data_IF_101278790417
#
_entry.id   IF_101278790417
#
_cell.length_a   1.000
_cell.length_b   1.000
_cell.length_c   1.000
_cell.angle_alpha   90.00
_cell.angle_beta   90.00
_cell.angle_gamma   90.00
#
_symmetry.space_group_name_H-M   'P 1'
#
loop_
_entity.id
_entity.type
_entity.pdbx_description
1 polymer ?
#
# COMPACT_ATOMS: atom_id res chain seq x y z
N UNK A 1 0.02 -11.41 -9.63
CA UNK A 1 -1.41 -11.32 -9.14
C UNK A 1 -1.36 -9.65 -8.80
N UNK A 2 -2.06 -9.36 -9.71
CA UNK A 2 -2.45 -7.81 -9.34
C UNK A 2 -3.88 -7.89 -9.33
N UNK A 3 -4.28 -7.35 -8.10
CA UNK A 3 -5.77 -7.81 -7.01
C UNK A 3 -6.84 -7.10 -7.33
N UNK A 4 -6.32 -5.69 -7.70
CA UNK A 4 -7.76 -4.48 -7.91
C UNK A 4 -8.16 -3.72 -7.02
N UNK A 5 -6.88 -4.44 -5.58
CA UNK A 5 -7.93 -4.06 -4.21
C UNK A 5 -7.07 -2.42 -3.65
N UNK A 6 -8.26 -1.59 -3.89
CA UNK A 6 -8.18 0.02 -3.70
C UNK A 6 -7.85 -0.26 -1.89
N UNK A 7 -6.83 0.66 -1.74
CA UNK A 7 -6.46 0.95 -0.40
C UNK A 7 -5.83 2.40 -0.27
N UNK A 8 -6.31 2.96 0.92
CA UNK A 8 -5.65 4.36 0.98
C UNK A 8 -4.50 4.47 1.12
N UNK A 9 -3.47 5.46 0.50
CA UNK A 9 -1.98 5.47 1.02
C UNK A 9 -1.87 6.66 1.34
N UNK A 10 -0.95 6.87 2.40
CA UNK A 10 -0.29 8.35 2.52
C UNK A 10 0.23 9.38 1.87
N UNK A 11 0.12 10.17 1.51
CA UNK A 11 0.17 11.90 0.35
C UNK A 11 1.63 11.60 -0.08
N UNK A 12 2.64 10.79 0.97
CA UNK A 12 4.01 10.63 0.52
C UNK A 12 4.85 9.60 -0.29
N UNK A 13 3.53 8.52 -0.41
CA UNK A 13 4.01 7.39 -1.57
C UNK A 13 3.41 7.95 -3.03
N UNK A 14 4.55 7.25 -3.83
CA UNK A 14 4.33 8.12 -5.43
C UNK A 14 4.24 6.28 -5.96
N UNK A 15 3.41 6.67 -7.45
CA UNK A 15 3.50 4.98 -8.16
C UNK A 15 4.68 4.48 -8.31
N UNK A 16 4.86 2.97 -8.06
CA UNK A 16 6.10 2.56 -7.75
C UNK A 16 6.91 2.22 -7.07
N UNK A 17 6.29 3.12 -5.69
CA UNK A 17 6.86 2.50 -4.40
C UNK A 17 6.73 1.13 -4.06
N UNK A 18 7.48 0.51 -3.47
CA UNK A 18 7.34 -0.77 -2.97
C UNK A 18 6.98 -0.27 -1.53
N UNK A 19 5.75 -0.66 -1.17
CA UNK A 19 5.12 -0.73 0.19
C UNK A 19 4.67 -1.88 0.68
N UNK A 20 4.58 -1.84 2.03
CA UNK A 20 4.04 -3.38 2.58
C UNK A 20 3.13 -2.54 3.56
N UNK A 21 1.72 -2.87 3.11
CA UNK A 21 0.54 -2.91 3.76
C UNK A 21 -0.15 -4.23 4.54
N UNK A 22 -1.02 -3.99 5.41
CA UNK A 22 -1.53 -4.88 6.17
C UNK A 22 -2.72 -5.38 5.21
N UNK A 23 -3.05 -6.40 4.59
CA UNK A 23 -4.27 -6.69 4.09
C UNK A 23 -5.40 -7.27 4.28
N UNK A 24 -6.01 -7.32 5.80
CA UNK A 24 -6.66 -7.92 6.87
C UNK A 24 -7.42 -6.29 7.18
N UNK A 25 -6.61 -4.98 7.41
CA UNK A 25 -7.03 -3.98 7.97
C UNK A 25 -6.82 -2.78 6.84
N UNK A 26 -6.25 -3.01 5.89
CA UNK A 26 -5.92 -1.90 4.96
C UNK A 26 -4.48 -0.90 5.55
N UNK A 27 -4.22 -0.78 6.52
CA UNK A 27 -2.97 -0.10 7.10
C UNK A 27 -1.96 0.18 6.91
N UNK A 28 -0.73 0.84 6.69
CA UNK A 28 0.58 0.87 5.94
C UNK A 28 0.87 0.59 7.27
N UNK A 29 2.37 -0.44 6.73
CA UNK A 29 3.08 -0.89 7.60
C UNK A 29 4.36 -0.21 7.28
N UNK A 30 4.76 -0.02 6.36
CA UNK A 30 6.20 0.28 5.65
C UNK A 30 6.79 0.60 4.55
N UNK A 31 7.82 1.57 4.37
CA UNK A 31 8.47 1.39 3.18
C UNK A 31 9.86 0.50 2.72
N UNK A 32 9.93 0.11 1.61
CA UNK A 32 10.80 -0.98 1.64
C UNK A 32 11.72 -0.31 0.23
#
# INVERSE_FOLDING_TARGET
VETGAQVNVPLFVSTGDKIKIDTRTGEYLSRV
#
